data_IF_736651535284
#
_entry.id   IF_736651535284
#
_cell.length_a   1.000
_cell.length_b   1.000
_cell.length_c   1.000
_cell.angle_alpha   90.00
_cell.angle_beta   90.00
_cell.angle_gamma   90.00
#
_symmetry.space_group_name_H-M   'P 1'
#
loop_
_entity.id
_entity.type
_entity.pdbx_description
1 polymer ?
#
# COMPACT_ATOMS: atom_id res chain seq x y z
N UNK A 1 -4.17 31.63 0.10
CA UNK A 1 -3.11 29.98 0.23
C UNK A 1 -2.71 29.43 -1.13
N UNK A 2 -1.44 29.42 -1.11
CA UNK A 2 -0.71 29.20 -2.76
C UNK A 2 -1.74 27.66 -3.22
N UNK A 3 -1.85 27.44 -4.42
CA UNK A 3 -1.84 26.14 -4.49
C UNK A 3 -0.99 25.25 -4.55
N UNK A 4 0.32 25.22 -4.50
CA UNK A 4 1.34 24.59 -4.47
C UNK A 4 1.56 23.97 -2.86
N UNK A 5 0.83 24.50 -1.89
CA UNK A 5 0.89 24.27 -0.37
C UNK A 5 -0.59 23.41 0.35
N UNK A 6 -0.88 22.84 -0.73
CA UNK A 6 -2.19 22.26 -0.28
C UNK A 6 -1.48 20.18 -0.19
N UNK A 7 -1.40 20.07 1.09
CA UNK A 7 -1.18 18.91 1.19
C UNK A 7 -2.07 17.93 0.80
N UNK A 8 -1.10 16.91 -0.34
CA UNK A 8 -2.19 15.75 -1.03
C UNK A 8 -3.00 15.25 0.14
N UNK A 9 -4.52 15.38 0.53
CA UNK A 9 -5.77 14.93 0.78
C UNK A 9 -5.86 14.33 -0.29
N UNK A 10 -5.45 12.56 -0.23
CA UNK A 10 -6.10 11.81 -1.26
C UNK A 10 -7.11 11.64 -0.91
N UNK A 11 -8.36 12.08 -1.69
CA UNK A 11 -9.17 11.79 -1.84
C UNK A 11 -9.68 10.33 -1.37
N UNK A 12 -10.47 9.85 -0.45
CA UNK A 12 -11.11 8.91 0.23
C UNK A 12 -12.40 8.45 -0.79
N UNK A 13 -11.96 7.67 -1.65
CA UNK A 13 -13.68 7.61 -2.67
C UNK A 13 -14.32 7.25 -1.65
N UNK A 14 -15.73 6.41 -2.32
CA UNK A 14 -16.82 5.88 -1.67
C UNK A 14 -16.41 4.81 -0.95
N UNK A 15 -16.73 4.46 0.47
CA UNK A 15 -16.26 3.35 1.17
C UNK A 15 -16.35 2.43 0.63
N UNK A 16 -17.74 1.69 -0.38
CA UNK A 16 -17.34 0.60 -0.73
C UNK A 16 -16.37 0.17 -1.90
N UNK A 17 -15.95 1.29 -2.44
CA UNK A 17 -14.83 1.14 -3.35
C UNK A 17 -13.43 0.83 -2.39
N UNK A 18 -13.22 1.87 -1.73
CA UNK A 18 -11.69 1.64 -1.04
C UNK A 18 -11.70 0.48 -0.25
N UNK A 19 -12.93 -0.68 0.11
CA UNK A 19 -13.29 -1.86 0.43
C UNK A 19 -12.42 -2.79 -0.43
N UNK A 20 -13.29 -2.26 -1.37
CA UNK A 20 -12.81 -3.17 -2.97
C UNK A 20 -11.36 -3.31 -3.40
N UNK A 21 -11.02 -1.95 -3.39
CA UNK A 21 -9.98 -2.00 -4.26
C UNK A 21 -8.63 -1.84 -3.45
N UNK A 22 -9.13 -1.55 -2.19
CA UNK A 22 -7.95 -1.77 -1.08
C UNK A 22 -7.19 -3.58 -0.99
N UNK A 23 -6.04 -3.81 -1.26
CA UNK A 23 -5.46 -4.90 -2.13
C UNK A 23 -5.44 -5.74 -0.18
N UNK A 24 -5.01 -5.17 0.48
CA UNK A 24 -4.47 -5.67 2.35
C UNK A 24 -5.50 -6.22 2.24
N UNK A 25 -6.98 -5.88 2.16
CA UNK A 25 -8.13 -6.47 2.20
C UNK A 25 -8.65 -7.61 1.68
N UNK A 26 -8.22 -8.14 0.19
CA UNK A 26 -8.07 -8.87 -0.57
C UNK A 26 -7.47 -10.47 -0.25
N UNK A 27 -6.19 -10.21 0.61
CA UNK A 27 -5.65 -11.03 0.73
C UNK A 27 -6.26 -12.48 1.52
N UNK A 28 -6.05 -13.78 0.79
CA UNK A 28 -6.24 -15.01 1.23
C UNK A 28 -5.26 -15.77 1.19
N UNK A 29 -5.63 -17.35 2.13
CA UNK A 29 -4.33 -18.55 1.65
C UNK A 29 -4.06 -18.75 -0.10
N UNK A 30 -4.69 -18.16 -0.74
CA UNK A 30 -4.84 -18.07 -2.58
C UNK A 30 -4.27 -17.32 -2.89
N UNK A 31 -3.88 -16.39 -2.34
CA UNK A 31 -3.31 -15.30 -3.20
C UNK A 31 -1.70 -15.88 -3.33
N UNK A 32 -1.04 -15.41 -4.83
CA UNK A 32 -0.10 -15.95 -4.97
C UNK A 32 1.26 -15.47 -3.91
N UNK A 33 2.47 -15.92 -4.07
CA UNK A 33 3.59 -14.87 -3.54
C UNK A 33 3.67 -13.95 -4.16
N UNK A 34 4.61 -12.42 -3.07
CA UNK A 34 4.71 -11.50 -4.13
C UNK A 34 5.95 -10.53 -3.03
N UNK A 35 6.50 -10.37 -4.13
CA UNK A 35 7.93 -9.30 -3.60
C UNK A 35 7.59 -7.92 -3.68
N UNK A 36 7.78 -7.14 -2.46
CA UNK A 36 7.17 -5.96 -2.77
C UNK A 36 8.34 -5.17 -3.12
N UNK A 37 8.53 -4.18 -3.51
CA UNK A 37 9.87 -3.03 -3.60
C UNK A 37 8.62 -1.43 -3.74
N UNK A 38 9.42 -0.68 -2.49
CA UNK A 38 9.39 0.85 -2.36
C UNK A 38 9.99 1.99 -1.56
N UNK A 39 10.12 2.97 -2.40
CA UNK A 39 11.09 3.74 -2.18
C UNK A 39 10.69 4.80 -0.83
N UNK A 40 11.12 4.91 0.12
CA UNK A 40 11.05 5.12 1.65
C UNK A 40 10.43 6.89 1.42
N UNK A 41 10.72 7.65 0.58
CA UNK A 41 10.82 9.14 -0.20
C UNK A 41 9.59 8.60 -0.97
N UNK A 42 9.12 8.27 -1.42
CA UNK A 42 7.54 8.45 -2.46
C UNK A 42 6.90 9.18 -2.15
N UNK A 43 6.77 10.50 -2.76
CA UNK A 43 5.44 11.13 -1.64
C UNK A 43 4.23 10.92 -2.10
N UNK A 44 4.00 10.44 -3.66
CA UNK A 44 2.29 10.49 -4.03
C UNK A 44 2.41 9.14 -3.58
N UNK A 45 2.55 8.49 -3.21
CA UNK A 45 2.36 6.86 -2.64
C UNK A 45 2.81 6.76 -1.54
N UNK A 46 2.35 6.92 -0.60
CA UNK A 46 2.72 6.69 0.58
C UNK A 46 3.36 5.17 1.13
N UNK A 47 4.94 4.77 1.50
CA UNK A 47 4.91 2.90 1.76
C UNK A 47 4.00 2.19 2.63
N UNK A 48 3.31 2.72 4.08
CA UNK A 48 2.38 2.60 4.08
C UNK A 48 1.73 1.88 3.59
N UNK A 49 1.06 1.97 2.67
CA UNK A 49 0.17 1.35 1.73
C UNK A 49 1.23 0.04 1.38
N UNK A 50 2.17 -0.38 1.20
CA UNK A 50 2.74 -1.40 0.58
C UNK A 50 3.24 -2.11 2.36
N UNK A 51 3.42 -1.72 3.10
CA UNK A 51 3.36 -2.12 4.35
C UNK A 51 2.27 -2.85 5.29
N UNK A 52 0.93 -2.38 4.81
CA UNK A 52 -0.34 -2.84 5.29
C UNK A 52 -0.49 -3.99 4.38
N UNK A 53 -0.47 -4.09 2.62
CA UNK A 53 -0.57 -5.53 2.52
C UNK A 53 0.56 -6.55 2.38
N UNK A 54 2.13 -5.80 2.58
CA UNK A 54 2.87 -7.12 3.27
C UNK A 54 2.47 -7.96 4.32
N UNK A 55 1.53 -7.04 5.43
CA UNK A 55 1.51 -7.17 6.63
C UNK A 55 -0.13 -8.21 5.97
N UNK A 56 -0.98 -7.83 5.61
CA UNK A 56 -2.08 -9.16 5.37
C UNK A 56 -1.47 -10.07 4.45
N UNK A 57 -0.19 -10.64 3.71
CA UNK A 57 0.03 -11.31 3.63
C UNK A 57 0.97 -12.25 4.34
N UNK A 58 1.51 -11.62 4.98
CA UNK A 58 2.31 -12.30 6.44
C UNK A 58 0.97 -13.14 7.26
N UNK A 59 0.06 -12.66 7.35
CA UNK A 59 -0.64 -13.25 8.35
C UNK A 59 -1.86 -14.26 7.84
N UNK A 60 -1.91 -14.07 6.14
CA UNK A 60 -2.37 -15.44 5.87
C UNK A 60 -1.48 -16.41 5.13
N UNK A 61 0.04 -16.73 5.73
CA UNK A 61 0.90 -17.34 5.55
C UNK A 61 1.63 -17.38 4.19
N UNK A 62 1.16 -16.34 2.99
CA UNK A 62 1.74 -16.47 2.19
C UNK A 62 2.89 -15.86 2.06
N UNK A 63 3.62 -16.64 0.99
CA UNK A 63 5.34 -16.22 0.96
C UNK A 63 5.91 -14.83 -0.14
N UNK A 64 6.18 -14.01 1.10
CA UNK A 64 6.09 -12.59 0.99
C UNK A 64 7.66 -12.26 1.25
N UNK A 65 8.09 -11.12 0.55
CA UNK A 65 9.22 -10.43 0.57
C UNK A 65 8.69 -9.06 0.59
N UNK A 66 9.18 -7.82 1.20
CA UNK A 66 9.19 -6.52 1.06
C UNK A 66 10.61 -5.96 1.13
N UNK A 67 11.09 -5.22 0.29
CA UNK A 67 12.41 -4.25 0.20
C UNK A 67 11.76 -2.80 0.26
N UNK A 68 12.87 -2.10 1.08
CA UNK A 68 12.46 -0.79 1.47
C UNK A 68 13.65 -0.15 1.02
N UNK A 69 13.06 0.58 -0.49
CA UNK A 69 14.57 1.12 -0.79
C UNK A 69 14.86 2.82 0.13
N UNK A 70 16.02 3.04 -0.04
CA UNK A 70 16.11 4.38 0.79
C UNK A 70 15.66 5.88 0.06
N UNK A 71 15.55 5.18 -1.48
CA UNK A 71 15.07 6.78 -2.05
C UNK A 71 14.93 5.80 -3.36
N UNK A 72 13.74 6.64 -4.22
CA UNK A 72 13.78 6.17 -5.25
C UNK A 72 12.40 7.39 -6.45
#
# INVERSE_FOLDING_TARGET
>A
MNEKERPLRFAVGPAPLVELFSNERQVTARTPPAFLAHALDDKPVPPANSRAFFEALRKHAVATEYLELPSG
#
